data_IF_607798111072
#
_entry.id   IF_607798111072
#
_cell.length_a   1.000
_cell.length_b   1.000
_cell.length_c   1.000
_cell.angle_alpha   90.00
_cell.angle_beta   90.00
_cell.angle_gamma   90.00
#
_symmetry.space_group_name_H-M   'P 1'
#
loop_
_entity.id
_entity.type
_entity.pdbx_description
1 polymer ?
#
# COMPACT_ATOMS: atom_id res chain seq x y z
N UNK A 1 3.44 4.70 -26.34
CA UNK A 1 2.31 5.05 -26.28
C UNK A 1 1.41 4.50 -24.46
N UNK A 2 1.28 5.54 -23.73
CA UNK A 2 0.60 5.29 -22.70
C UNK A 2 -0.53 4.38 -22.77
N UNK A 3 -0.80 3.09 -21.80
CA UNK A 3 -2.25 2.23 -22.25
C UNK A 3 -3.36 2.88 -21.38
N UNK A 4 -3.16 4.14 -20.62
CA UNK A 4 -3.70 4.55 -19.85
C UNK A 4 -3.90 6.23 -19.63
N UNK A 5 -4.68 7.04 -19.51
CA UNK A 5 -4.83 8.93 -19.68
C UNK A 5 -4.04 8.66 -18.52
N UNK A 6 -2.90 9.95 -18.02
CA UNK A 6 -2.28 10.31 -16.94
C UNK A 6 -3.42 10.34 -15.46
N UNK A 7 -4.72 11.17 -16.08
CA UNK A 7 -5.75 10.97 -14.77
C UNK A 7 -6.31 9.78 -14.40
N UNK A 8 -6.28 8.24 -15.08
CA UNK A 8 -6.93 7.50 -14.44
C UNK A 8 -5.88 6.67 -14.00
N UNK A 9 -4.62 7.02 -14.21
CA UNK A 9 -3.41 6.11 -12.97
C UNK A 9 -2.97 6.72 -12.12
N UNK A 10 -3.31 6.17 -10.82
CA UNK A 10 -2.77 6.66 -9.58
C UNK A 10 -1.21 6.34 -9.43
N UNK A 11 -0.91 7.17 -8.11
CA UNK A 11 0.58 6.91 -8.08
C UNK A 11 0.51 5.71 -7.36
N UNK A 12 -0.12 4.78 -6.46
CA UNK A 12 -0.33 4.16 -6.23
C UNK A 12 -0.14 2.55 -7.48
N UNK A 13 -0.82 2.59 -8.50
CA UNK A 13 -0.44 2.34 -9.56
C UNK A 13 0.67 2.01 -9.90
N UNK A 14 1.67 3.14 -9.48
CA UNK A 14 3.28 3.95 -10.71
C UNK A 14 4.09 2.45 -9.72
N UNK A 15 3.81 3.05 -7.94
CA UNK A 15 4.59 2.24 -7.37
C UNK A 15 4.55 0.90 -7.22
N UNK A 16 2.98 0.33 -7.05
CA UNK A 16 2.81 -1.26 -7.28
C UNK A 16 3.28 -1.99 -8.38
N UNK A 17 3.82 -1.36 -9.62
CA UNK A 17 4.59 -1.93 -10.81
C UNK A 17 6.24 -2.03 -10.18
N UNK A 18 6.75 -0.90 -9.68
CA UNK A 18 8.31 -0.87 -9.42
C UNK A 18 8.86 -1.47 -7.56
N UNK A 19 7.60 -1.50 -6.83
CA UNK A 19 8.62 -1.69 -5.60
C UNK A 19 7.40 -3.58 -5.28
N UNK A 20 8.43 -4.22 -4.66
CA UNK A 20 8.13 -5.49 -4.57
C UNK A 20 7.20 -5.92 -3.46
N UNK A 21 6.75 -4.97 -2.94
CA UNK A 21 5.79 -4.62 -1.54
C UNK A 21 6.02 -3.03 -1.30
N UNK A 22 4.76 -3.03 -0.34
CA UNK A 22 4.28 -1.61 -0.14
C UNK A 22 4.03 -1.58 1.29
N UNK A 23 3.86 -2.87 1.82
CA UNK A 23 3.97 -3.18 3.52
C UNK A 23 4.68 -2.07 4.41
N UNK A 24 3.95 -1.69 5.05
CA UNK A 24 4.72 -0.60 5.69
C UNK A 24 5.74 -1.22 6.94
N UNK A 25 5.38 -2.79 7.13
CA UNK A 25 6.02 -3.61 8.29
C UNK A 25 5.80 -5.06 8.02
N UNK A 26 6.63 -5.44 8.00
CA UNK A 26 6.52 -7.41 8.07
C UNK A 26 5.61 -7.94 8.41
N UNK A 27 4.39 -7.55 9.50
CA UNK A 27 3.14 -8.33 9.71
C UNK A 27 2.58 -7.72 8.90
N UNK A 28 2.45 -7.45 7.87
CA UNK A 28 1.43 -6.28 7.08
C UNK A 28 1.94 -7.27 5.35
N UNK A 29 3.04 -7.78 5.13
CA UNK A 29 3.00 -8.56 4.06
C UNK A 29 1.90 -9.95 3.84
N UNK A 30 2.24 -9.84 2.82
CA UNK A 30 1.14 -11.23 2.02
C UNK A 30 0.97 -12.38 3.03
N UNK A 31 2.10 -13.03 3.78
CA UNK A 31 2.75 -14.27 4.28
C UNK A 31 1.80 -13.90 5.92
N UNK A 32 1.45 -12.34 6.78
CA UNK A 32 1.14 -12.24 7.76
C UNK A 32 1.98 -12.49 8.81
N UNK A 33 3.41 -12.37 8.30
CA UNK A 33 4.55 -13.46 9.39
C UNK A 33 4.41 -12.75 10.81
N UNK A 34 4.35 -13.31 11.85
CA UNK A 34 4.35 -12.48 13.09
C UNK A 34 5.20 -13.84 14.09
N UNK A 35 6.30 -13.22 14.71
CA UNK A 35 7.35 -14.20 15.32
C UNK A 35 6.32 -14.89 16.70
N UNK A 36 5.84 -14.14 17.31
CA UNK A 36 4.74 -14.68 18.41
C UNK A 36 3.76 -15.52 17.87
N UNK A 37 3.22 -15.94 16.56
CA UNK A 37 2.13 -16.35 16.05
C UNK A 37 1.00 -15.82 16.26
N UNK A 38 0.69 -14.35 16.83
CA UNK A 38 -0.41 -13.75 17.38
C UNK A 38 -0.93 -12.57 16.08
N UNK A 39 -1.02 -12.44 15.12
CA UNK A 39 -0.88 -11.68 14.19
C UNK A 39 -2.66 -10.54 14.53
N UNK A 40 -3.85 -11.98 14.56
CA UNK A 40 -4.88 -11.81 14.52
C UNK A 40 -5.41 -10.79 15.82
N UNK A 41 -4.79 -11.32 17.02
CA UNK A 41 -5.00 -10.14 18.28
C UNK A 41 -3.84 -9.24 18.24
N UNK A 42 -2.97 -8.88 17.79
CA UNK A 42 -2.42 -7.78 17.85
C UNK A 42 -2.37 -6.70 17.86
N UNK A 43 -2.49 -6.09 18.71
CA UNK A 43 -2.76 -4.65 18.66
C UNK A 43 -1.97 -4.00 17.40
N UNK A 44 -0.97 -4.07 18.04
CA UNK A 44 0.27 -3.52 17.16
C UNK A 44 -0.26 -3.40 15.54
N UNK A 45 -0.67 -4.59 15.06
CA UNK A 45 -0.63 -5.22 14.08
C UNK A 45 -2.08 -4.51 13.18
N UNK A 46 -3.12 -4.61 13.87
CA UNK A 46 -4.20 -3.67 13.89
C UNK A 46 -3.97 -2.17 13.53
N UNK A 47 -2.69 -1.39 14.42
CA UNK A 47 -2.26 0.07 14.21
C UNK A 47 -1.52 0.09 12.96
N UNK A 48 -0.75 -0.65 12.77
CA UNK A 48 -0.19 -0.41 11.69
C UNK A 48 -1.06 -1.07 10.14
N UNK A 49 -1.97 -1.45 10.35
CA UNK A 49 -3.13 -2.13 8.94
C UNK A 49 -3.76 -0.45 9.20
N UNK A 50 -4.32 0.12 9.87
CA UNK A 50 -4.89 0.99 9.62
C UNK A 50 -4.03 2.29 9.20
N UNK A 51 -2.88 2.95 9.71
CA UNK A 51 -1.54 3.60 8.94
C UNK A 51 -1.54 3.06 7.68
N UNK A 52 -1.31 2.00 7.07
CA UNK A 52 -1.26 1.20 5.98
C UNK A 52 -2.37 1.38 4.76
N UNK A 53 -3.60 1.37 5.52
CA UNK A 53 -4.88 1.88 4.87
C UNK A 53 -4.92 3.41 4.53
N UNK A 54 -4.57 4.10 5.19
CA UNK A 54 -4.71 5.34 5.05
C UNK A 54 -3.49 5.84 3.98
N UNK A 55 -2.27 5.33 4.28
CA UNK A 55 -1.28 5.25 3.15
C UNK A 55 -1.64 4.60 1.73
N UNK A 56 -2.38 4.07 1.60
CA UNK A 56 -2.97 3.07 0.42
C UNK A 56 -3.95 3.86 -0.17
N UNK A 57 -5.12 4.76 0.57
CA UNK A 57 -5.85 5.54 0.41
C UNK A 57 -6.03 6.74 -0.49
N UNK A 58 -4.53 7.38 0.59
CA UNK A 58 -3.71 8.57 -0.27
C UNK A 58 -2.94 8.30 -1.51
N UNK A 59 -2.66 7.16 -1.75
CA UNK A 59 -1.81 6.94 -2.99
C UNK A 59 -2.65 6.82 -3.99
N UNK A 60 -4.18 6.20 -3.90
CA UNK A 60 -5.24 6.01 -5.08
C UNK A 60 -5.80 7.04 -5.40
N UNK A 61 -5.15 8.08 -4.72
CA UNK A 61 -6.10 9.19 -4.45
C UNK A 61 -5.39 10.60 -5.85
N UNK A 62 -4.18 10.15 -5.59
CA UNK A 62 -3.01 11.17 -6.50
C UNK A 62 -3.21 10.73 -7.64
N UNK A 63 -3.37 10.96 -9.20
CA UNK A 63 -3.45 10.66 -10.03
C UNK A 63 -2.21 11.33 -10.86
N UNK A 64 -1.43 10.95 -11.61
CA UNK A 64 -0.10 11.20 -12.44
C UNK A 64 -0.10 12.52 -13.05
N UNK A 65 -1.36 13.26 -13.37
CA UNK A 65 -1.66 14.26 -14.34
C UNK A 65 -1.57 15.39 -12.74
N UNK A 66 -2.13 15.02 -12.08
CA UNK A 66 -1.48 16.03 -10.81
C UNK A 66 -0.16 16.06 -10.18
N UNK A 67 0.57 15.68 -11.13
CA UNK A 67 2.23 15.66 -10.82
C UNK A 67 3.16 15.98 -11.86
N UNK A 68 2.82 16.42 -13.10
CA UNK A 68 3.25 16.83 -14.32
C UNK A 68 2.83 17.42 -15.20
#
# INVERSE_FOLDING_TARGET
MLEKRPGEISLMDVINCTESTMAISRCLEKDGYCSRNYSDCCKVHKVLLDLQNTYNNSLENVKISDII
#
